data_IF_545795728761
#
_entry.id   IF_545795728761
#
_cell.length_a   1.000
_cell.length_b   1.000
_cell.length_c   1.000
_cell.angle_alpha   90.00
_cell.angle_beta   90.00
_cell.angle_gamma   90.00
#
_symmetry.space_group_name_H-M   'P 1'
#
loop_
_entity.id
_entity.type
_entity.pdbx_description
1 polymer ?
#
# COMPACT_ATOMS: atom_id res chain seq x y z
N UNK A 1 5.82 -9.51 14.43
CA UNK A 1 6.51 -10.85 13.85
C UNK A 1 5.48 -11.75 13.23
N UNK A 2 5.18 -11.36 12.26
CA UNK A 2 4.45 -12.65 11.77
C UNK A 2 5.36 -13.34 10.07
N UNK A 3 6.16 -14.13 10.64
CA UNK A 3 7.25 -14.19 8.94
C UNK A 3 5.87 -14.60 8.01
N UNK A 4 5.87 -13.74 6.96
CA UNK A 4 5.46 -14.69 5.55
C UNK A 4 6.17 -16.12 5.49
N UNK A 5 5.66 -16.75 4.88
CA UNK A 5 6.33 -17.86 4.31
C UNK A 5 7.51 -17.70 3.57
N UNK A 6 9.05 -18.09 3.38
CA UNK A 6 9.82 -17.71 2.73
C UNK A 6 9.95 -17.15 1.08
N UNK A 7 9.51 -15.50 1.32
CA UNK A 7 9.25 -14.50 0.30
C UNK A 7 10.26 -14.72 -0.87
N UNK A 8 10.31 -15.10 -2.24
CA UNK A 8 11.22 -15.84 -3.22
C UNK A 8 12.10 -13.89 -3.28
N UNK A 9 13.45 -14.03 -3.50
CA UNK A 9 14.37 -12.76 -3.85
C UNK A 9 13.66 -11.66 -4.86
N UNK A 10 14.11 -10.68 -4.64
CA UNK A 10 13.20 -8.98 -4.85
C UNK A 10 12.73 -9.38 -6.56
N UNK A 11 11.53 -9.18 -6.46
CA UNK A 11 10.73 -8.64 -8.17
C UNK A 11 11.78 -9.05 -9.63
N UNK A 12 12.27 -10.21 -9.80
CA UNK A 12 12.98 -10.11 -10.93
C UNK A 12 12.18 -10.38 -12.44
N UNK A 13 12.82 -9.30 -13.17
CA UNK A 13 11.74 -9.17 -14.54
C UNK A 13 12.14 -10.34 -15.32
N UNK A 14 10.95 -10.70 -16.04
CA UNK A 14 11.11 -11.41 -17.55
C UNK A 14 11.01 -11.13 -18.17
N UNK A 15 11.38 -10.93 -19.74
CA UNK A 15 11.24 -10.67 -20.79
C UNK A 15 9.62 -11.10 -21.13
N UNK A 16 8.84 -10.06 -21.00
CA UNK A 16 7.14 -10.43 -21.21
C UNK A 16 6.81 -9.86 -22.51
N UNK A 17 6.07 -10.45 -23.34
CA UNK A 17 5.53 -10.39 -24.16
C UNK A 17 4.38 -9.36 -24.33
N UNK A 18 3.39 -9.05 -25.18
CA UNK A 18 2.44 -8.28 -25.08
C UNK A 18 1.40 -8.45 -24.74
N UNK A 19 1.11 -9.94 -24.26
CA UNK A 19 -0.35 -10.24 -23.78
C UNK A 19 -0.23 -10.15 -22.27
N UNK A 20 1.23 -10.41 -22.04
CA UNK A 20 1.70 -10.09 -20.13
C UNK A 20 1.64 -8.68 -19.92
N UNK A 21 2.39 -8.19 -20.63
CA UNK A 21 1.96 -6.72 -20.27
C UNK A 21 0.48 -6.15 -20.49
N UNK A 22 -0.78 -6.68 -20.95
CA UNK A 22 -2.00 -6.18 -21.06
C UNK A 22 -2.49 -6.79 -19.70
N UNK A 23 -2.23 -8.08 -19.89
CA UNK A 23 -2.61 -9.14 -18.52
C UNK A 23 -2.28 -8.23 -17.08
N UNK A 24 -0.99 -7.75 -16.81
CA UNK A 24 -0.40 -6.60 -15.85
C UNK A 24 -1.06 -5.36 -15.64
N UNK A 25 -1.53 -4.86 -16.81
CA UNK A 25 -2.03 -3.46 -16.21
C UNK A 25 -3.42 -3.66 -16.06
N UNK A 26 -3.91 -4.73 -16.61
CA UNK A 26 -5.62 -5.03 -16.04
C UNK A 26 -5.64 -5.34 -14.51
N UNK A 27 -4.38 -5.82 -14.05
CA UNK A 27 -4.53 -6.27 -12.66
C UNK A 27 -4.32 -5.16 -11.94
N UNK A 28 -3.26 -4.15 -12.70
CA UNK A 28 -3.33 -2.84 -12.04
C UNK A 28 -4.42 -2.04 -11.75
N UNK A 29 -4.93 -1.54 -12.80
CA UNK A 29 -5.81 -0.95 -12.74
C UNK A 29 -7.41 -1.53 -11.42
N UNK A 30 -7.57 -3.09 -10.97
CA UNK A 30 -8.09 -4.06 -10.33
C UNK A 30 -7.55 -3.26 -8.90
N UNK A 31 -6.27 -3.46 -8.42
CA UNK A 31 -5.60 -3.16 -7.21
C UNK A 31 -5.47 -1.69 -7.16
N UNK A 32 -5.56 -0.81 -7.95
CA UNK A 32 -5.87 0.73 -7.53
C UNK A 32 -7.26 1.15 -7.90
N UNK A 33 -7.99 0.79 -8.12
CA UNK A 33 -9.07 1.07 -8.11
C UNK A 33 -9.70 0.39 -6.01
N UNK A 34 -9.36 -0.63 -5.78
CA UNK A 34 -9.68 -1.26 -4.66
C UNK A 34 -8.86 0.14 -3.65
N UNK A 35 -7.47 0.41 -3.80
CA UNK A 35 -6.67 1.25 -3.45
C UNK A 35 -7.54 2.70 -3.19
N UNK A 36 -8.34 2.98 -4.24
CA UNK A 36 -9.28 4.24 -3.98
C UNK A 36 -9.96 3.86 -3.29
N UNK A 37 -10.72 2.89 -3.09
CA UNK A 37 -12.03 3.01 -2.36
C UNK A 37 -11.46 2.37 -0.76
N UNK A 38 -10.26 1.98 -0.94
CA UNK A 38 -9.84 2.08 1.00
C UNK A 38 -9.59 3.55 1.31
N UNK A 39 -8.99 4.34 0.53
CA UNK A 39 -8.55 5.87 0.81
C UNK A 39 -9.83 6.63 1.01
N UNK A 40 -11.04 6.57 0.55
CA UNK A 40 -12.05 6.97 0.24
C UNK A 40 -12.80 6.80 1.80
N UNK A 41 -13.26 5.13 1.84
CA UNK A 41 -13.93 4.67 2.80
C UNK A 41 -12.68 5.27 4.34
N UNK A 42 -11.87 5.14 4.45
CA UNK A 42 -10.42 6.25 5.08
C UNK A 42 -11.11 7.68 5.76
N UNK A 43 -11.50 8.00 4.83
CA UNK A 43 -12.05 9.83 4.72
C UNK A 43 -13.21 9.71 6.22
N UNK A 44 -14.35 9.14 5.18
CA UNK A 44 -15.67 8.64 5.96
C UNK A 44 -15.16 8.20 7.02
N UNK A 45 -14.47 7.40 7.34
CA UNK A 45 -14.38 6.99 8.98
C UNK A 45 -13.72 7.30 9.86
N UNK A 46 -12.58 8.28 9.80
CA UNK A 46 -11.91 9.34 10.33
C UNK A 46 -12.93 10.13 10.38
N UNK A 47 -14.30 10.90 9.30
CA UNK A 47 -14.82 11.99 9.70
C UNK A 47 -16.24 11.69 10.80
N UNK A 48 -16.15 9.98 11.17
CA UNK A 48 -17.13 9.31 11.95
C UNK A 48 -16.65 9.16 13.08
N UNK A 49 -15.32 9.27 13.38
CA UNK A 49 -14.71 9.26 14.79
C UNK A 49 -14.15 7.56 15.09
N UNK A 50 -14.33 6.62 13.75
CA UNK A 50 -13.71 5.75 13.61
C UNK A 50 -12.01 5.61 13.34
N UNK A 51 -11.40 6.25 13.89
CA UNK A 51 -10.15 6.29 13.88
C UNK A 51 -9.01 4.77 13.38
N UNK A 52 -9.14 4.26 14.43
CA UNK A 52 -8.96 2.87 14.21
C UNK A 52 -8.95 2.23 12.99
N UNK A 53 -9.86 2.32 12.25
CA UNK A 53 -10.39 1.73 11.26
C UNK A 53 -9.96 2.29 9.97
N UNK A 54 -10.10 3.53 10.23
CA UNK A 54 -9.69 5.01 9.15
C UNK A 54 -7.98 4.72 8.38
N UNK A 55 -7.17 4.14 10.22
CA UNK A 55 -5.90 4.36 9.83
C UNK A 55 -5.33 2.69 9.23
N UNK A 56 -6.22 1.98 9.91
CA UNK A 56 -6.12 0.34 8.89
C UNK A 56 -6.30 0.42 7.26
N UNK A 57 -7.52 1.37 7.04
CA UNK A 57 -7.68 1.29 5.33
C UNK A 57 -6.31 2.27 4.65
N UNK A 58 -5.83 3.17 5.54
CA UNK A 58 -4.41 3.82 5.21
C UNK A 58 -3.21 2.81 4.32
N UNK A 59 -3.08 2.45 5.34
CA UNK A 59 -2.66 1.09 4.96
C UNK A 59 -2.49 0.30 4.29
N UNK A 60 -3.80 -0.26 3.89
CA UNK A 60 -4.43 -1.27 2.87
C UNK A 60 -4.55 -0.36 1.75
N UNK A 61 -4.81 1.34 1.73
CA UNK A 61 -4.90 1.42 0.46
C UNK A 61 -3.38 1.73 -0.25
N UNK A 62 -2.66 2.26 0.81
CA UNK A 62 -0.91 2.42 0.20
C UNK A 62 -0.94 0.86 -0.32
N UNK A 63 -0.94 -0.12 0.54
CA UNK A 63 0.05 -1.47 -0.01
C UNK A 63 -0.54 -1.77 -1.34
N UNK A 64 -1.86 -1.50 -1.50
CA UNK A 64 -2.62 -2.21 -2.56
C UNK A 64 -2.13 -0.95 -4.00
N UNK A 65 -1.79 0.71 -3.92
CA UNK A 65 -1.16 1.34 -4.72
C UNK A 65 0.30 1.08 -4.81
N UNK A 66 1.04 0.37 -3.59
CA UNK A 66 2.52 -0.15 -4.43
C UNK A 66 2.14 -1.58 -5.10
N UNK A 67 1.56 -2.09 -4.92
CA UNK A 67 0.92 -3.58 -5.56
C UNK A 67 0.44 -3.42 -6.92
N UNK A 68 -0.55 -2.13 -6.85
CA UNK A 68 -0.69 -1.95 -8.55
C UNK A 68 0.49 -1.36 -9.67
N UNK A 69 1.29 -0.68 -8.79
CA UNK A 69 2.54 -0.47 -9.84
C UNK A 69 3.25 -1.84 -9.76
N UNK A 70 3.95 -2.75 -9.22
CA UNK A 70 4.48 -3.89 -9.23
C UNK A 70 3.59 -4.76 -10.12
N UNK A 71 2.37 -4.55 -10.58
CA UNK A 71 1.48 -5.47 -11.28
C UNK A 71 1.58 -4.87 -12.67
N UNK A 72 1.80 -3.35 -12.64
CA UNK A 72 1.80 -2.79 -14.22
C UNK A 72 3.26 -2.94 -14.69
N UNK A 73 4.65 -3.30 -13.79
CA UNK A 73 5.65 -3.35 -14.59
C UNK A 73 5.89 -5.25 -14.48
N UNK A 74 4.79 -5.89 -14.64
CA UNK A 74 4.56 -7.45 -14.85
C UNK A 74 5.05 -8.64 -14.13
N UNK A 75 5.14 -7.88 -12.72
CA UNK A 75 5.44 -8.55 -11.58
C UNK A 75 3.68 -9.59 -11.42
N UNK A 76 4.50 -11.06 -11.78
CA UNK A 76 2.82 -12.05 -11.75
C UNK A 76 2.50 -11.85 -10.08
N UNK A 77 2.96 -11.98 -9.28
CA UNK A 77 2.59 -11.96 -7.71
C UNK A 77 3.08 -11.40 -6.51
N UNK A 78 2.68 -10.50 -6.08
CA UNK A 78 3.33 -9.27 -5.18
C UNK A 78 2.90 -10.31 -3.96
N UNK A 79 3.71 -10.68 -2.66
CA UNK A 79 3.88 -10.68 -1.69
C UNK A 79 4.17 -10.01 -0.24
N UNK A 80 3.38 -10.50 0.36
CA UNK A 80 3.82 -9.91 1.79
C UNK A 80 2.79 -8.56 2.00
N UNK A 81 2.41 -7.75 3.29
CA UNK A 81 1.57 -6.76 3.42
C UNK A 81 2.46 -5.29 3.88
N UNK A 82 3.78 -5.73 4.35
CA UNK A 82 4.77 -4.55 4.81
C UNK A 82 4.89 -3.24 3.35
N UNK A 83 4.61 -2.30 3.45
CA UNK A 83 4.67 -0.82 2.83
C UNK A 83 6.11 -0.60 2.72
N UNK A 84 6.90 -0.99 3.26
CA UNK A 84 8.75 -1.22 3.43
C UNK A 84 9.34 -2.39 2.44
N UNK A 85 8.52 -3.43 2.69
CA UNK A 85 9.18 -3.96 1.50
C UNK A 85 8.78 -4.23 0.36
N UNK A 86 7.43 -4.02 0.13
CA UNK A 86 6.95 -3.79 -0.90
C UNK A 86 7.11 -2.06 -2.10
N UNK A 87 7.86 -1.41 -1.22
CA UNK A 87 8.65 -0.02 -2.12
C UNK A 87 10.30 -0.34 -2.04
N UNK A 88 10.69 -1.61 -1.77
CA UNK A 88 12.13 -1.77 -1.81
C UNK A 88 11.73 -2.59 -3.40
N UNK A 89 10.45 -3.67 -3.30
CA UNK A 89 10.60 -4.19 -4.18
C UNK A 89 10.49 -3.45 -6.00
N UNK A 90 9.84 -2.58 -5.47
CA UNK A 90 9.40 -1.38 -6.43
C UNK A 90 10.51 -0.39 -7.11
N UNK A 91 11.30 -0.17 -5.71
CA UNK A 91 12.61 0.13 -6.08
C UNK A 91 13.59 -0.41 -7.09
N UNK A 92 13.87 -1.69 -7.04
CA UNK A 92 14.53 -2.48 -8.16
C UNK A 92 14.20 -2.65 -9.47
N UNK A 93 12.85 -1.81 -9.76
CA UNK A 93 12.17 -1.34 -11.23
C UNK A 93 12.14 -0.25 -11.14
N UNK A 94 12.25 0.65 -10.65
CA UNK A 94 12.26 2.20 -10.74
C UNK A 94 12.26 2.69 -9.11
N UNK A 95 13.89 3.63 -9.08
CA UNK A 95 14.44 4.06 -8.13
C UNK A 95 13.67 5.19 -7.45
N UNK A 96 12.79 5.59 -8.05
CA UNK A 96 12.11 6.96 -7.46
C UNK A 96 11.57 6.43 -6.37
N UNK A 97 11.09 4.73 -5.71
CA UNK A 97 10.02 4.52 -4.72
C UNK A 97 11.03 4.66 -3.41
N UNK A 98 12.19 4.82 -3.30
CA UNK A 98 13.47 5.36 -2.59
C UNK A 98 12.74 5.88 -1.84
N UNK A 99 11.93 7.46 -2.45
CA UNK A 99 11.68 8.94 -1.97
C UNK A 99 10.88 8.46 -0.87
N UNK A 100 9.37 7.57 -1.93
CA UNK A 100 8.04 7.59 -0.92
C UNK A 100 8.50 6.30 0.16
N UNK A 101 8.97 5.48 0.17
CA UNK A 101 9.35 4.64 1.25
C UNK A 101 9.16 5.10 2.51
N UNK A 102 10.39 6.01 2.70
CA UNK A 102 10.45 7.18 4.22
C UNK A 102 9.27 6.95 4.71
N UNK A 103 8.17 7.34 4.15
CA UNK A 103 6.96 7.96 4.71
C UNK A 103 5.37 6.96 4.70
N UNK A 104 5.86 5.81 3.11
CA UNK A 104 4.56 5.21 3.10
C UNK A 104 4.77 3.78 3.98
N UNK A 105 6.45 3.22 4.74
CA UNK A 105 6.71 2.76 6.32
C UNK A 105 5.64 3.26 7.32
N UNK A 106 5.52 4.46 7.41
CA UNK A 106 4.95 4.61 8.75
C UNK A 106 3.29 4.15 9.17
N UNK A 107 3.00 3.74 7.75
CA UNK A 107 1.77 2.76 7.77
C UNK A 107 1.54 1.79 8.51
N UNK A 108 2.74 0.93 8.43
CA UNK A 108 3.19 0.04 8.68
C UNK A 108 2.37 -0.75 9.78
N UNK A 109 3.18 0.23 10.92
CA UNK A 109 2.58 -0.21 12.17
C UNK A 109 1.00 -0.05 12.31
N UNK A 110 -0.05 0.38 11.68
CA UNK A 110 -1.10 0.48 11.89
C UNK A 110 -1.80 -1.21 10.82
N UNK A 111 -1.32 -2.27 10.50
CA UNK A 111 -1.60 -3.26 10.39
C UNK A 111 -1.88 -4.10 10.87
N UNK A 112 -1.26 -3.99 12.38
CA UNK A 112 -1.76 -4.91 13.20
C UNK A 112 -2.53 -4.23 14.59
N UNK A 113 -1.96 -2.87 14.90
CA UNK A 113 -2.19 -2.52 15.78
C UNK A 113 -4.01 -1.81 15.62
N UNK A 114 -3.94 -1.67 14.87
CA UNK A 114 -5.49 -1.08 14.45
C UNK A 114 -6.80 -2.07 14.20
N UNK A 115 -6.10 -3.38 14.97
CA UNK A 115 -7.09 -4.86 14.80
C UNK A 115 -7.32 -5.61 16.08
N UNK A 116 -5.88 -5.66 16.34
CA UNK A 116 -5.93 -6.88 17.58
C UNK A 116 -5.66 -6.03 19.10
N UNK A 117 -6.28 -6.04 19.67
CA UNK A 117 -5.87 -5.86 20.99
C UNK A 117 -4.77 -6.50 21.72
N UNK A 118 -4.23 -7.59 21.48
CA UNK A 118 -3.23 -8.02 21.56
C UNK A 118 -1.83 -7.67 21.41
N UNK A 119 -2.01 -6.67 20.31
CA UNK A 119 -0.96 -5.66 19.47
C UNK A 119 -0.91 -4.48 19.82
N UNK A 120 -1.61 -4.44 21.13
CA UNK A 120 -1.57 -2.64 22.50
C UNK A 120 -1.15 -3.06 23.93
N UNK A 121 -0.60 -2.35 24.30
CA UNK A 121 0.10 -2.63 25.89
C UNK A 121 -1.22 -2.81 26.77
N UNK A 122 -2.52 -2.00 26.08
CA UNK A 122 -3.46 -2.45 26.89
C UNK A 122 -4.93 -1.69 26.26
N UNK A 123 -6.14 -1.93 26.82
CA UNK A 123 -7.18 -1.52 25.63
C UNK A 123 -7.92 -2.37 24.85
N UNK A 124 -8.67 -1.41 23.56
CA UNK A 124 -8.99 -1.82 22.45
C UNK A 124 -8.63 -0.89 21.39
N UNK A 125 -8.37 -1.65 20.07
CA UNK A 125 -7.69 -0.60 19.29
C UNK A 125 -8.43 0.50 18.86
N UNK A 126 -9.90 0.09 18.88
CA UNK A 126 -11.13 1.72 18.64
C UNK A 126 -11.12 2.71 19.94
N UNK A 127 -10.05 2.26 20.78
CA UNK A 127 -10.17 3.46 21.34
C UNK A 127 -8.76 4.14 21.87
N UNK A 128 -7.75 3.33 21.22
CA UNK A 128 -6.17 3.97 21.47
C UNK A 128 -5.70 4.88 19.86
N UNK A 129 -6.85 5.17 19.10
CA UNK A 129 -6.61 5.67 17.54
C UNK A 129 -7.30 7.33 17.85
N UNK A 130 -6.65 8.27 17.65
CA UNK A 130 -7.49 9.61 17.62
C UNK A 130 -7.55 9.76 16.32
N UNK A 131 -7.79 11.31 16.10
CA UNK A 131 -8.28 12.27 15.20
C UNK A 131 -7.04 12.34 14.30
N UNK A 132 -5.50 12.49 15.20
CA UNK A 132 -4.00 13.01 14.56
C UNK A 132 -3.84 11.69 13.96
N UNK A 133 -3.82 10.64 14.56
CA UNK A 133 -3.63 9.75 14.16
C UNK A 133 -4.27 9.73 12.94
N UNK A 134 -5.68 9.42 12.66
CA UNK A 134 -6.21 9.06 11.24
C UNK A 134 -5.89 10.37 9.91
N UNK A 135 -5.70 11.63 10.69
CA UNK A 135 -5.46 12.62 9.67
C UNK A 135 -4.12 12.56 8.97
N UNK A 136 -2.90 12.18 10.00
CA UNK A 136 -1.55 11.51 9.41
C UNK A 136 -1.54 10.33 8.45
N UNK A 137 -2.63 9.43 8.78
CA UNK A 137 -2.66 8.00 7.90
C UNK A 137 -3.16 8.61 6.90
N UNK A 138 -4.24 9.35 6.84
CA UNK A 138 -4.77 9.83 5.40
C UNK A 138 -3.95 10.48 4.52
N UNK A 139 -3.31 11.49 5.20
CA UNK A 139 -2.09 12.29 4.31
C UNK A 139 -0.96 11.55 3.45
N UNK A 140 -0.11 10.47 4.76
CA UNK A 140 0.65 9.45 4.24
C UNK A 140 0.28 8.53 3.01
N UNK A 141 -1.21 8.02 3.04
CA UNK A 141 -1.77 7.24 2.33
C UNK A 141 -2.13 7.57 0.71
N UNK A 142 -2.37 9.64 1.02
CA UNK A 142 -2.72 10.08 -0.41
C UNK A 142 -1.42 10.58 -1.05
N UNK A 143 -0.39 10.68 -0.25
CA UNK A 143 0.84 10.53 -1.10
C UNK A 143 1.74 9.48 -1.89
N UNK A 144 1.07 8.85 -1.20
CA UNK A 144 1.61 7.01 -1.46
C UNK A 144 0.69 7.09 -2.72
N UNK A 145 -0.38 7.52 -3.01
CA UNK A 145 -1.32 7.04 -3.96
C UNK A 145 -1.53 7.96 -5.23
N UNK A 146 -0.77 9.18 -4.82
CA UNK A 146 -0.85 10.35 -5.82
C UNK A 146 0.79 9.87 -6.53
N UNK A 147 1.50 9.78 -5.73
CA UNK A 147 2.82 8.89 -6.07
C UNK A 147 3.12 7.91 -7.16
N UNK A 148 1.80 6.64 -6.76
CA UNK A 148 2.39 5.46 -8.10
C UNK A 148 1.13 6.23 -9.04
N UNK A 149 0.25 7.13 -8.76
CA UNK A 149 -0.38 7.65 -10.30
C UNK A 149 0.56 7.92 -11.24
N UNK A 150 1.38 9.11 -10.38
CA UNK A 150 2.23 9.88 -11.12
C UNK A 150 3.38 8.94 -11.74
N UNK A 151 3.69 7.99 -11.39
CA UNK A 151 4.42 6.51 -11.95
C UNK A 151 3.64 6.05 -13.03
N UNK A 152 2.58 5.26 -13.11
CA UNK A 152 1.41 4.59 -14.23
C UNK A 152 1.56 5.30 -14.73
N UNK A 153 1.07 6.34 -14.95
CA UNK A 153 0.79 7.46 -16.58
C UNK A 153 1.92 7.93 -16.67
N UNK A 154 3.24 7.56 -16.54
CA UNK A 154 4.70 7.75 -16.92
C UNK A 154 5.05 6.29 -17.58
N UNK A 155 4.25 5.55 -17.66
CA UNK A 155 4.80 4.11 -18.10
C UNK A 155 3.44 4.07 -19.55
N UNK A 156 2.64 4.98 -19.19
CA UNK A 156 1.27 4.75 -21.06
C UNK A 156 1.88 5.98 -21.49
N UNK A 157 3.01 6.93 -21.42
CA UNK A 157 3.11 7.81 -22.28
C UNK A 157 4.69 7.42 -22.75
N UNK A 158 5.34 6.39 -22.44
CA UNK A 158 6.54 5.72 -23.09
C UNK A 158 6.27 4.84 -23.93
#
# INVERSE_FOLDING_TARGET
MTSSPDRPPHATNHATNDATTDAGLREAQRWLAQSTADLDAARELAASGRHALACFLCQQAGEKAVSAYLFARGVEQVWGHALADLCEDAKALDPSFDVIKTVAMLLDKHYLATRYPSALPGGVPAQAYDSDDSRRAIEIAHDVDRFVRERLAALDNG
#
